data_IF_355261609783
#
_entry.id   IF_355261609783
#
_cell.length_a   1.000
_cell.length_b   1.000
_cell.length_c   1.000
_cell.angle_alpha   90.00
_cell.angle_beta   90.00
_cell.angle_gamma   90.00
#
_symmetry.space_group_name_H-M   'P 1'
#
loop_
_entity.id
_entity.type
_entity.pdbx_description
1 polymer ?
#
# COMPACT_ATOMS: atom_id res chain seq x y z
N UNK A 1 -31.94 7.78 -4.57
CA UNK A 1 -31.44 6.54 -5.10
C UNK A 1 -29.93 6.71 -5.32
N UNK A 2 -28.69 5.95 -5.20
CA UNK A 2 -27.33 6.33 -5.22
C UNK A 2 -26.84 5.64 -6.30
N UNK A 3 -25.99 6.00 -7.17
CA UNK A 3 -25.18 4.99 -8.16
C UNK A 3 -23.73 5.55 -8.23
N UNK A 4 -23.12 6.40 -7.60
CA UNK A 4 -22.04 6.65 -7.61
C UNK A 4 -21.45 6.91 -5.89
N UNK A 5 -20.25 6.12 -5.41
CA UNK A 5 -19.88 6.57 -3.68
C UNK A 5 -18.43 6.77 -3.83
N UNK A 6 -17.96 7.57 -3.59
CA UNK A 6 -16.90 8.92 -3.22
C UNK A 6 -15.72 8.38 -2.06
N UNK A 7 -14.94 7.71 -1.81
CA UNK A 7 -14.29 8.03 -0.86
C UNK A 7 -13.15 8.38 -0.77
N UNK A 8 -12.57 8.60 0.88
CA UNK A 8 -11.62 9.87 0.64
C UNK A 8 -10.41 9.20 1.59
N UNK A 9 -9.23 8.65 1.37
CA UNK A 9 -8.56 7.91 2.52
C UNK A 9 -6.89 8.42 2.15
N UNK A 10 -6.22 8.82 3.40
CA UNK A 10 -4.83 9.28 3.38
C UNK A 10 -3.21 8.39 2.69
N UNK A 11 -2.84 8.91 2.09
CA UNK A 11 -1.70 7.64 1.26
C UNK A 11 -0.59 7.87 2.39
N UNK A 12 -1.33 7.08 2.90
CA UNK A 12 -0.29 6.98 4.43
C UNK A 12 -0.39 5.49 4.98
N UNK A 13 0.63 4.16 4.68
CA UNK A 13 0.13 3.33 5.02
C UNK A 13 1.36 2.45 5.36
N UNK A 14 1.10 2.23 7.27
CA UNK A 14 2.33 1.00 8.05
C UNK A 14 2.44 -0.13 7.48
N UNK A 15 3.16 -1.05 7.08
CA UNK A 15 3.73 -1.66 6.60
C UNK A 15 4.54 -2.50 7.30
N UNK A 16 4.82 -4.22 7.57
CA UNK A 16 6.20 -4.58 7.86
C UNK A 16 5.85 -5.59 7.13
N UNK A 17 6.82 -6.18 6.55
CA UNK A 17 7.55 -7.42 5.28
C UNK A 17 8.99 -8.15 5.71
N UNK A 18 8.96 -8.72 4.83
CA UNK A 18 10.56 -9.62 4.99
C UNK A 18 10.01 -9.93 3.42
N UNK A 19 11.20 -10.31 2.68
CA UNK A 19 11.46 -10.67 1.58
C UNK A 19 12.82 -11.43 1.46
N UNK A 20 13.14 -12.67 1.06
CA UNK A 20 13.99 -13.65 0.88
C UNK A 20 14.76 -13.39 -1.26
N UNK A 21 15.72 -12.60 -1.32
CA UNK A 21 16.52 -12.51 -2.36
C UNK A 21 17.61 -12.94 -2.48
N UNK A 22 17.91 -14.01 -3.33
CA UNK A 22 19.18 -14.39 -3.64
C UNK A 22 20.04 -15.10 -2.66
N UNK A 23 19.15 -15.51 -1.34
CA UNK A 23 19.39 -16.30 -0.14
C UNK A 23 19.45 -15.58 0.88
N UNK A 24 19.19 -14.07 0.66
CA UNK A 24 19.30 -13.24 1.64
C UNK A 24 17.96 -12.81 2.41
N UNK A 25 17.94 -12.64 3.34
CA UNK A 25 16.48 -12.37 3.82
C UNK A 25 16.69 -10.40 4.07
N UNK A 26 15.27 -9.35 3.48
CA UNK A 26 15.50 -8.07 3.20
C UNK A 26 14.31 -7.82 4.50
N UNK A 27 14.62 -6.63 5.18
CA UNK A 27 13.31 -6.62 6.56
C UNK A 27 12.74 -4.81 6.02
N UNK A 28 11.36 -4.68 6.15
CA UNK A 28 11.27 -3.30 6.37
C UNK A 28 12.02 -2.50 7.09
N UNK A 29 12.16 -1.30 7.00
CA UNK A 29 12.94 -0.83 7.86
C UNK A 29 12.80 0.51 8.17
N UNK A 30 13.37 1.60 9.23
CA UNK A 30 12.94 2.78 9.35
C UNK A 30 14.16 3.57 8.55
N UNK A 31 14.86 2.91 7.83
CA UNK A 31 15.54 3.47 7.02
C UNK A 31 15.19 3.94 5.29
N UNK A 32 15.54 4.81 5.13
CA UNK A 32 14.75 5.36 3.91
C UNK A 32 15.96 5.08 2.64
N UNK A 33 16.10 4.82 1.44
CA UNK A 33 16.63 5.04 0.19
C UNK A 33 16.57 5.35 -1.22
N UNK A 34 17.27 5.80 -1.68
CA UNK A 34 16.46 6.71 -3.06
C UNK A 34 15.26 7.21 -2.75
N UNK A 35 15.11 8.23 -1.46
CA UNK A 35 13.89 9.14 -1.37
C UNK A 35 12.68 8.79 -0.29
N UNK A 36 11.76 9.30 0.04
CA UNK A 36 10.74 9.08 0.73
C UNK A 36 10.21 7.86 0.64
N UNK A 37 9.97 6.83 1.62
CA UNK A 37 9.21 5.48 0.88
C UNK A 37 9.61 4.41 0.69
N UNK A 38 10.72 4.44 0.36
CA UNK A 38 11.85 3.49 -0.27
C UNK A 38 12.64 2.76 1.12
N UNK A 39 12.49 1.31 1.39
CA UNK A 39 13.40 1.37 2.21
C UNK A 39 14.47 0.38 1.63
N UNK A 40 15.54 0.34 2.12
CA UNK A 40 16.82 -0.51 1.72
C UNK A 40 16.84 -1.56 2.47
N UNK A 41 16.85 -3.16 2.08
CA UNK A 41 17.33 -3.93 3.04
C UNK A 41 18.65 -3.94 2.61
N UNK A 42 19.72 -4.24 3.46
CA UNK A 42 21.32 -4.40 3.15
C UNK A 42 21.59 -5.56 3.63
N UNK A 43 22.17 -6.99 3.07
CA UNK A 43 22.73 -7.84 3.63
C UNK A 43 23.23 -7.38 5.44
N UNK A 44 24.55 -6.42 5.29
CA UNK A 44 24.90 -6.08 6.18
C UNK A 44 24.13 -5.08 7.47
N UNK A 45 23.05 -4.95 7.18
CA UNK A 45 22.38 -3.98 8.11
C UNK A 45 20.58 -5.24 8.45
N UNK A 46 20.69 -6.26 7.76
CA UNK A 46 19.74 -7.07 8.35
C UNK A 46 19.75 -8.07 9.08
N UNK A 47 20.37 -7.59 9.97
CA UNK A 47 20.84 -8.48 11.54
C UNK A 47 19.20 -8.23 12.10
N UNK A 48 18.32 -8.57 11.96
CA UNK A 48 17.28 -9.18 12.27
C UNK A 48 16.15 -8.73 13.25
N UNK A 49 15.69 -7.09 12.67
CA UNK A 49 14.18 -7.23 13.33
C UNK A 49 13.16 -6.15 12.00
N UNK A 50 12.73 -7.00 11.94
CA UNK A 50 11.62 -6.06 11.05
C UNK A 50 10.70 -4.89 12.06
N UNK A 51 10.52 -3.46 11.13
CA UNK A 51 10.18 -2.55 11.67
C UNK A 51 9.60 -1.79 10.86
N UNK A 52 8.21 -1.26 11.46
CA UNK A 52 6.62 -0.90 10.82
C UNK A 52 7.72 0.43 10.15
N UNK A 53 7.20 0.51 8.72
CA UNK A 53 7.98 1.85 7.82
C UNK A 53 5.95 2.42 7.49
N UNK A 54 6.02 3.40 7.15
CA UNK A 54 4.47 4.34 6.54
C UNK A 54 5.16 4.29 5.05
N UNK A 55 4.61 3.69 4.04
CA UNK A 55 4.69 4.26 2.92
C UNK A 55 3.47 5.05 2.38
N UNK A 56 4.06 5.39 0.99
CA UNK A 56 2.83 6.04 -0.04
C UNK A 56 2.29 4.89 -1.00
N UNK A 57 1.30 5.24 -1.69
CA UNK A 57 1.39 4.87 -2.99
C UNK A 57 1.49 5.40 -4.01
N UNK A 58 2.40 4.89 -4.76
CA UNK A 58 2.93 5.87 -5.69
C UNK A 58 2.41 6.35 -6.69
N UNK A 59 1.74 5.99 -7.37
CA UNK A 59 0.65 6.56 -8.18
C UNK A 59 -0.23 7.50 -7.93
N UNK A 60 -0.64 7.35 -6.18
CA UNK A 60 -1.86 8.28 -5.35
C UNK A 60 -1.35 9.57 -5.05
N UNK A 61 0.01 10.21 -5.44
CA UNK A 61 0.72 10.95 -4.98
C UNK A 61 1.77 11.11 -3.76
N UNK A 62 1.63 12.36 -3.02
CA UNK A 62 2.66 12.46 -2.13
C UNK A 62 2.38 11.60 -1.03
N UNK A 63 3.03 11.69 0.17
CA UNK A 63 3.11 10.89 1.55
C UNK A 63 2.01 11.68 2.62
N UNK A 64 1.34 11.40 3.27
CA UNK A 64 0.16 11.89 3.72
C UNK A 64 -0.56 13.37 3.03
N UNK A 65 -0.77 12.86 1.71
CA UNK A 65 -1.96 13.27 1.07
C UNK A 65 -2.88 12.95 1.21
N UNK A 66 -4.44 13.54 0.90
CA UNK A 66 -5.87 12.58 0.72
C UNK A 66 -6.18 12.35 -0.60
N UNK A 67 -6.59 11.19 -0.78
CA UNK A 67 -6.69 10.72 -2.20
C UNK A 67 -8.24 10.70 -2.10
N UNK A 68 -9.23 11.16 -3.15
CA UNK A 68 -10.29 10.47 -3.44
C UNK A 68 -10.11 9.88 -4.78
N UNK A 69 -11.19 8.64 -4.63
CA UNK A 69 -11.44 7.22 -5.33
C UNK A 69 -12.90 7.93 -5.44
N UNK A 70 -13.24 7.37 -7.00
CA UNK A 70 -14.91 7.35 -7.29
C UNK A 70 -14.96 6.09 -7.91
N UNK A 71 -16.22 5.90 -7.00
CA UNK A 71 -16.67 3.91 -7.41
C UNK A 71 -18.30 4.33 -7.93
N UNK A 72 -18.38 3.52 -9.43
CA UNK A 72 -19.89 2.87 -10.20
C UNK A 72 -20.30 1.76 -9.11
N UNK A 73 -21.46 2.36 -8.63
CA UNK A 73 -22.06 0.87 -7.56
C UNK A 73 -23.62 0.91 -8.58
N UNK A 74 -24.24 -0.57 -8.02
CA UNK A 74 -25.34 -0.67 -8.37
C UNK A 74 -26.01 0.48 -7.98
N UNK A 75 -27.35 0.98 -8.45
CA UNK A 75 -28.06 1.95 -8.05
C UNK A 75 -28.67 1.27 -6.64
N UNK A 76 -28.13 2.12 -5.29
CA UNK A 76 -29.42 1.85 -4.12
C UNK A 76 -29.82 2.49 -3.54
N UNK A 77 -31.23 2.39 -3.30
CA UNK A 77 -32.24 3.53 -2.32
C UNK A 77 -31.57 2.96 -0.91
N UNK A 78 -31.30 4.38 -0.21
CA UNK A 78 -31.11 4.20 0.76
C UNK A 78 -32.54 5.04 1.32
N UNK A 79 -33.30 4.01 2.47
CA UNK A 79 -34.12 4.41 3.36
C UNK A 79 -34.24 4.34 4.73
N UNK A 80 -34.90 5.31 5.77
CA UNK A 80 -34.77 5.18 6.98
C UNK A 80 -34.70 4.02 7.88
N UNK A 81 -35.29 2.33 7.06
CA UNK A 81 -35.05 1.35 7.67
C UNK A 81 -34.20 0.20 7.10
N UNK A 82 -33.54 0.97 6.48
CA UNK A 82 -32.01 -0.18 5.71
C UNK A 82 -31.39 0.32 6.23
N UNK A 83 -30.20 -0.67 6.89
CA UNK A 83 -29.07 -0.56 7.04
C UNK A 83 -27.96 -1.02 6.07
N UNK A 84 -27.12 0.08 5.86
CA UNK A 84 -26.57 -0.28 4.34
C UNK A 84 -24.67 0.17 5.10
N UNK A 85 -24.55 -1.33 4.98
CA UNK A 85 -23.14 -1.53 5.04
C UNK A 85 -21.86 -1.32 4.15
N UNK A 86 -21.73 -0.69 2.99
CA UNK A 86 -20.47 -1.07 2.26
C UNK A 86 -19.80 -1.07 2.43
N UNK A 87 -18.42 -2.43 1.28
CA UNK A 87 -17.45 -2.68 2.08
C UNK A 87 -16.61 -2.53 1.37
N UNK A 88 -15.32 -1.56 1.62
CA UNK A 88 -14.72 -1.08 0.35
C UNK A 88 -13.12 -2.58 0.67
N UNK A 89 -13.00 -3.38 -0.62
CA UNK A 89 -11.73 -3.86 -0.32
C UNK A 89 -10.65 -3.33 -1.18
N UNK A 90 -9.43 -3.59 -0.66
CA UNK A 90 -8.39 -3.60 -1.03
C UNK A 90 -7.27 -4.88 -1.41
N UNK A 91 -7.42 -5.02 -2.72
CA UNK A 91 -6.62 -6.06 -3.09
C UNK A 91 -5.44 -5.65 -3.24
N UNK A 92 -4.14 -6.41 -2.33
CA UNK A 92 -2.98 -5.97 -2.25
C UNK A 92 -2.18 -6.92 -2.97
N UNK A 93 -2.62 -7.98 -4.02
CA UNK A 93 -1.81 -9.19 -4.73
C UNK A 93 -0.97 -8.43 -5.50
N UNK A 94 0.21 -8.72 -5.42
CA UNK A 94 1.59 -7.78 -6.46
C UNK A 94 1.96 -6.29 -5.81
N UNK A 95 1.31 -5.95 -5.30
CA UNK A 95 1.69 -4.55 -4.73
C UNK A 95 2.65 -4.07 -4.21
N UNK A 96 3.19 -5.17 -3.12
CA UNK A 96 4.40 -4.98 -2.19
C UNK A 96 5.37 -4.99 -3.04
N UNK A 97 6.68 -4.18 -3.61
CA UNK A 97 7.28 -4.45 -4.61
C UNK A 97 9.10 -4.31 -4.00
N UNK A 98 9.68 -5.24 -4.42
CA UNK A 98 10.97 -4.89 -3.93
C UNK A 98 11.84 -4.92 -5.46
N UNK A 99 12.52 -3.37 -5.24
CA UNK A 99 13.49 -3.12 -6.20
C UNK A 99 14.82 -2.92 -6.25
N UNK A 100 15.22 -2.02 -7.03
CA UNK A 100 16.83 -2.00 -6.99
C UNK A 100 17.71 -2.86 -8.18
N UNK A 101 19.06 -2.57 -8.48
CA UNK A 101 20.10 -3.03 -9.24
C UNK A 101 20.25 -4.11 -9.16
N UNK A 102 19.95 -5.54 -10.08
CA UNK A 102 20.56 -7.27 -9.66
C UNK A 102 21.56 -6.65 -9.29
N UNK A 103 22.19 -7.47 -7.81
CA UNK A 103 23.55 -7.48 -7.44
C UNK A 103 23.86 -6.70 -6.67
N UNK A 104 23.58 -5.84 -6.55
CA UNK A 104 23.65 -4.23 -5.94
C UNK A 104 23.23 -4.19 -4.66
N UNK A 105 23.35 -4.61 -3.60
CA UNK A 105 22.43 -4.73 -2.42
C UNK A 105 22.00 -3.70 -1.68
N UNK A 106 22.90 -2.46 -1.92
CA UNK A 106 22.56 -1.08 -1.52
C UNK A 106 22.15 -0.07 -2.03
N UNK A 107 20.86 -1.07 -3.58
CA UNK A 107 19.97 -0.38 -4.53
C UNK A 107 19.14 -0.45 -3.77
N UNK A 108 19.13 -2.25 -3.38
CA UNK A 108 17.54 -2.57 -2.90
C UNK A 108 16.33 -1.69 -1.91
N UNK A 109 15.22 -1.34 -2.17
CA UNK A 109 14.31 -0.73 -1.80
C UNK A 109 12.70 -1.97 -1.78
N UNK A 110 11.76 -1.20 -0.97
CA UNK A 110 10.61 -1.76 -0.96
C UNK A 110 9.57 -0.50 -1.21
N UNK A 111 8.55 -0.76 -2.38
CA UNK A 111 7.86 0.31 -2.53
C UNK A 111 6.15 -0.53 -2.80
N UNK A 112 5.43 0.31 -2.63
CA UNK A 112 3.61 0.04 -2.79
C UNK A 112 3.89 0.70 -3.83
N UNK A 113 2.91 -0.23 -5.31
CA UNK A 113 2.18 0.33 -5.61
C UNK A 113 0.79 0.55 -5.88
N UNK A 114 0.16 1.00 -6.71
CA UNK A 114 -1.73 0.55 -6.16
C UNK A 114 -2.37 -0.41 -6.28
N UNK A 115 -3.45 -0.82 -4.96
CA UNK A 115 -3.88 -1.94 -5.24
C UNK A 115 -4.84 -1.72 -5.87
N UNK A 116 -5.96 -2.44 -6.22
CA UNK A 116 -6.98 -2.49 -6.99
C UNK A 116 -7.95 -2.52 -5.76
N UNK A 117 -8.83 -1.10 -5.92
CA UNK A 117 -9.51 -0.96 -4.88
C UNK A 117 -11.40 -1.27 -5.93
N UNK A 118 -12.30 -1.95 -4.74
CA UNK A 118 -13.40 -2.14 -5.14
C UNK A 118 -14.44 -2.22 -3.76
N UNK A 119 -15.92 -1.91 -4.52
CA UNK A 119 -16.80 -1.85 -3.24
C UNK A 119 -17.62 -3.53 -3.47
N UNK A 120 -17.85 -3.63 -2.48
CA UNK A 120 -18.89 -4.70 -2.26
C UNK A 120 -19.97 -4.43 -1.59
N UNK A 121 -20.93 -4.41 -2.12
CA UNK A 121 -22.06 -4.12 -1.73
C UNK A 121 -23.04 -5.19 -0.93
N UNK A 122 -23.36 -5.10 0.46
CA UNK A 122 -23.88 -6.23 1.25
C UNK A 122 -24.92 -6.81 0.09
#
# INVERSE_FOLDING_TARGET
>A
TYSRMKVTFRNSLPVTGTLTYGGTAYYTTTATFGGANNIAGDPANNAGSQTVFTFKIEEWGALNTDVTKDFSITPVTVDASTDYQPILRFTISKTFLFKGSAGTASTYYFALSAPTVSLIEP
#
